data_IF_577762495442
#
_entry.id   IF_577762495442
#
_cell.length_a   1.000
_cell.length_b   1.000
_cell.length_c   1.000
_cell.angle_alpha   90.00
_cell.angle_beta   90.00
_cell.angle_gamma   90.00
#
_symmetry.space_group_name_H-M   'P 1'
#
loop_
_entity.id
_entity.type
_entity.pdbx_description
1 polymer ?
#
# COMPACT_ATOMS: atom_id res chain seq x y z
N UNK A 1 9.88 11.38 -2.03
CA UNK A 1 10.69 10.52 -1.87
C UNK A 1 10.69 10.36 -2.90
N UNK A 2 10.28 9.89 -4.16
CA UNK A 2 10.85 9.11 -5.82
C UNK A 2 11.56 10.60 -6.54
N UNK A 3 10.77 11.40 -6.23
CA UNK A 3 11.38 13.01 -7.04
C UNK A 3 12.51 13.53 -6.54
N UNK A 4 12.98 13.02 -5.33
CA UNK A 4 14.48 13.16 -4.24
C UNK A 4 15.47 12.70 -4.93
N UNK A 5 14.85 10.72 -4.74
CA UNK A 5 16.30 10.12 -5.93
C UNK A 5 16.43 10.99 -7.31
N UNK A 6 15.60 10.41 -7.78
CA UNK A 6 15.02 11.24 -9.42
C UNK A 6 15.56 12.68 -9.50
N UNK A 7 16.17 13.42 -8.77
CA UNK A 7 17.04 14.60 -8.37
C UNK A 7 18.37 14.31 -8.70
N UNK A 8 18.55 13.66 -7.91
CA UNK A 8 20.25 12.53 -7.73
C UNK A 8 20.79 11.37 -8.53
N UNK A 9 19.06 10.76 -9.38
CA UNK A 9 19.39 9.68 -10.14
C UNK A 9 20.67 9.38 -10.97
N UNK A 10 21.72 10.32 -11.17
CA UNK A 10 22.89 10.54 -11.75
C UNK A 10 23.74 9.66 -10.69
N UNK A 11 23.95 9.83 -9.77
CA UNK A 11 24.82 9.62 -8.69
C UNK A 11 24.17 8.22 -8.07
N UNK A 12 23.10 7.95 -8.35
CA UNK A 12 22.59 6.66 -7.71
C UNK A 12 23.42 5.35 -8.97
N UNK A 13 23.08 6.10 -10.25
CA UNK A 13 23.77 5.27 -11.57
C UNK A 13 25.13 5.09 -11.69
N UNK A 14 26.03 5.78 -10.74
CA UNK A 14 27.03 5.67 -10.86
C UNK A 14 27.80 4.72 -9.55
N UNK A 15 26.88 4.34 -8.84
CA UNK A 15 26.92 3.46 -7.94
C UNK A 15 27.30 1.75 -8.68
N UNK A 16 28.42 1.20 -8.26
CA UNK A 16 29.30 -0.29 -8.59
C UNK A 16 28.27 -1.24 -8.56
N UNK A 17 27.45 -1.90 -9.92
CA UNK A 17 26.76 -3.02 -10.04
C UNK A 17 25.15 -2.59 -9.56
N UNK A 18 24.70 -1.25 -10.10
CA UNK A 18 23.39 -0.56 -9.83
C UNK A 18 22.47 -1.36 -11.27
N UNK A 19 22.89 -2.14 -11.91
CA UNK A 19 22.10 -2.47 -13.14
C UNK A 19 21.65 -3.97 -12.61
N UNK A 20 22.38 -4.53 -11.76
CA UNK A 20 22.26 -6.07 -10.98
C UNK A 20 20.99 -5.30 -10.29
N UNK A 21 20.57 -4.32 -9.48
CA UNK A 21 19.46 -4.13 -8.65
C UNK A 21 18.47 -3.51 -9.39
N UNK A 22 18.43 -2.62 -10.34
CA UNK A 22 17.21 -2.22 -10.45
C UNK A 22 17.08 -2.73 -11.92
N UNK A 23 17.78 -3.47 -12.76
CA UNK A 23 16.89 -4.48 -13.85
C UNK A 23 17.96 -3.91 -15.12
N UNK A 24 17.00 -3.68 -16.32
CA UNK A 24 17.32 -3.56 -17.56
C UNK A 24 17.42 -2.39 -17.87
N UNK A 25 18.39 -1.84 -18.58
CA UNK A 25 18.55 0.15 -19.11
C UNK A 25 17.61 0.62 -19.85
N UNK A 26 16.29 -0.11 -20.14
CA UNK A 26 15.09 0.40 -20.87
C UNK A 26 14.36 1.19 -20.13
N UNK A 27 14.50 0.90 -18.58
CA UNK A 27 12.97 1.91 -18.23
C UNK A 27 13.45 3.13 -18.06
N UNK A 28 12.10 4.01 -17.70
CA UNK A 28 12.18 5.58 -17.57
C UNK A 28 13.19 5.72 -16.25
N UNK A 29 13.67 7.51 -16.78
CA UNK A 29 14.27 7.45 -15.42
C UNK A 29 13.42 7.54 -14.06
N UNK A 30 12.15 7.90 -14.09
CA UNK A 30 11.26 8.08 -13.08
C UNK A 30 11.25 6.46 -12.06
N UNK A 31 11.19 5.93 -12.78
CA UNK A 31 10.70 4.10 -12.78
C UNK A 31 12.28 3.71 -11.64
N UNK A 32 13.09 4.17 -12.01
CA UNK A 32 14.47 3.89 -11.80
C UNK A 32 14.28 4.46 -10.44
N UNK A 33 14.00 5.60 -10.45
CA UNK A 33 13.97 5.95 -9.11
C UNK A 33 12.74 5.26 -8.43
N UNK A 34 12.04 5.11 -8.90
CA UNK A 34 10.83 4.33 -7.54
C UNK A 34 11.38 3.12 -7.48
N UNK A 35 11.75 2.63 -8.32
CA UNK A 35 12.60 1.26 -7.75
C UNK A 35 13.59 1.11 -6.71
N UNK A 36 14.56 2.05 -6.84
CA UNK A 36 15.55 2.40 -5.70
C UNK A 36 14.66 2.83 -4.77
N UNK A 37 14.16 3.71 -4.35
CA UNK A 37 13.47 4.20 -3.09
C UNK A 37 12.78 3.35 -2.53
N UNK A 38 11.91 2.28 -3.30
CA UNK A 38 11.44 1.10 -2.67
C UNK A 38 12.29 0.39 -2.20
N UNK A 39 13.27 -0.28 -2.82
CA UNK A 39 14.54 -0.79 -2.19
C UNK A 39 15.49 0.10 -0.58
N UNK A 40 15.21 1.20 -0.65
CA UNK A 40 15.99 1.85 0.48
C UNK A 40 15.17 1.96 1.45
N UNK A 41 13.62 1.99 1.05
CA UNK A 41 12.66 2.23 2.18
C UNK A 41 12.46 0.81 3.22
N UNK A 42 12.87 -0.44 2.51
CA UNK A 42 12.86 -2.07 2.90
C UNK A 42 14.05 -1.83 3.59
N UNK A 43 14.99 -1.31 3.20
CA UNK A 43 16.33 -1.51 4.21
C UNK A 43 16.20 -0.26 5.79
N UNK A 44 15.71 0.43 5.81
CA UNK A 44 15.35 1.49 6.83
C UNK A 44 14.27 0.77 7.37
N UNK A 45 13.10 0.32 7.46
CA UNK A 45 11.86 0.07 7.39
C UNK A 45 12.06 -1.55 8.17
N UNK A 46 13.11 -2.34 7.91
CA UNK A 46 12.97 -3.61 8.09
C UNK A 46 14.51 -3.96 8.97
N UNK A 47 15.02 -2.21 9.19
CA UNK A 47 16.25 -2.09 10.08
C UNK A 47 17.50 -3.20 9.60
N UNK A 48 18.14 -3.94 8.07
CA UNK A 48 18.40 -4.39 7.92
C UNK A 48 20.06 -4.06 8.21
N UNK A 49 20.96 -4.61 8.71
CA UNK A 49 21.81 -4.51 8.77
C UNK A 49 22.95 -4.14 7.52
N UNK A 50 23.47 -2.97 7.28
CA UNK A 50 23.94 -1.88 5.82
C UNK A 50 25.40 -2.80 5.80
N UNK A 51 26.21 -3.23 6.77
CA UNK A 51 27.22 -3.71 6.71
C UNK A 51 27.23 -5.53 6.76
N UNK A 52 26.54 -5.95 7.00
CA UNK A 52 26.20 -7.14 6.46
C UNK A 52 25.65 -7.23 4.78
N UNK A 53 24.80 -6.35 4.24
CA UNK A 53 24.59 -5.85 3.23
C UNK A 53 25.50 -5.85 2.01
N UNK A 54 26.39 -5.15 2.55
CA UNK A 54 27.96 -4.63 2.26
C UNK A 54 28.65 -6.11 1.82
N UNK A 55 28.86 -7.11 3.05
CA UNK A 55 29.47 -8.22 3.28
C UNK A 55 29.16 -9.09 2.19
N UNK A 56 27.73 -8.80 1.65
CA UNK A 56 27.26 -10.25 0.71
C UNK A 56 27.70 -10.63 -0.25
N UNK A 57 28.17 -11.90 -0.65
CA UNK A 57 29.01 -12.08 -1.88
C UNK A 57 27.68 -11.94 -3.06
N UNK A 58 26.39 -11.50 -3.35
CA UNK A 58 25.58 -10.91 -4.15
C UNK A 58 25.66 -9.46 -4.48
N UNK A 59 25.89 -9.08 -6.16
CA UNK A 59 26.78 -7.99 -6.81
C UNK A 59 25.20 -7.24 -6.24
N UNK A 60 23.93 -7.62 -6.57
CA UNK A 60 22.89 -6.53 -6.29
C UNK A 60 22.57 -6.14 -4.61
N UNK A 61 23.09 -6.93 -3.91
CA UNK A 61 22.90 -6.93 -2.41
C UNK A 61 23.87 -6.04 -1.76
N UNK A 62 24.83 -5.77 -2.23
CA UNK A 62 26.21 -4.52 -2.03
C UNK A 62 25.75 -3.11 -2.75
N UNK A 63 25.76 -3.22 -4.28
CA UNK A 63 25.08 -2.43 -4.38
C UNK A 63 23.88 -1.54 -3.95
N UNK A 64 22.77 -2.11 -3.17
CA UNK A 64 21.94 -1.61 -2.02
C UNK A 64 22.02 -1.20 -1.08
N UNK A 65 23.72 -1.47 -0.20
CA UNK A 65 23.93 -1.13 0.76
C UNK A 65 24.51 0.33 0.22
N UNK A 66 25.38 0.26 -0.78
CA UNK A 66 26.26 1.43 -1.17
C UNK A 66 25.15 2.62 -1.82
N UNK A 67 23.73 2.10 -2.32
CA UNK A 67 22.71 3.17 -2.34
C UNK A 67 22.35 3.79 -1.61
N UNK A 68 22.07 2.83 -0.32
CA UNK A 68 21.12 3.29 0.70
C UNK A 68 22.13 3.98 1.74
N UNK A 69 23.75 3.77 1.71
CA UNK A 69 24.51 4.65 2.40
C UNK A 69 24.50 6.34 1.51
N UNK A 70 24.72 5.87 0.25
CA UNK A 70 24.61 7.37 -0.31
C UNK A 70 23.37 8.46 -0.39
N UNK A 71 21.90 7.44 -0.22
CA UNK A 71 21.15 8.29 -0.12
C UNK A 71 21.23 8.96 1.21
N UNK A 72 21.60 8.22 2.63
CA UNK A 72 21.85 8.76 3.42
C UNK A 72 22.99 10.36 3.86
N UNK A 73 23.97 10.01 3.19
CA UNK A 73 25.01 11.38 2.91
C UNK A 73 24.18 12.32 2.32
N UNK A 74 22.97 11.82 1.10
CA UNK A 74 22.68 13.27 0.05
C UNK A 74 21.58 13.96 1.45
N UNK A 75 20.37 12.95 2.22
CA UNK A 75 19.91 13.66 3.04
C UNK A 75 20.40 14.32 4.14
N UNK A 76 21.58 13.97 4.64
CA UNK A 76 22.48 14.78 5.29
C UNK A 76 23.16 16.34 4.95
N UNK A 77 23.14 16.19 3.79
CA UNK A 77 23.83 17.08 2.86
C UNK A 77 22.48 18.24 2.63
N UNK A 78 21.35 17.88 2.33
CA UNK A 78 20.05 18.36 2.33
C UNK A 78 19.46 18.81 3.40
N UNK A 79 20.02 18.46 4.72
CA UNK A 79 19.16 18.56 6.22
C UNK A 79 18.08 17.65 5.55
N UNK A 80 17.65 17.27 5.11
CA UNK A 80 16.17 16.34 4.50
C UNK A 80 16.16 15.36 5.29
N UNK A 81 15.04 14.51 5.93
CA UNK A 81 14.13 13.71 5.92
C UNK A 81 12.62 12.90 5.49
N UNK A 82 12.89 11.94 4.94
CA UNK A 82 12.12 11.34 4.70
C UNK A 82 11.05 10.61 5.54
N UNK A 83 10.09 9.81 5.52
CA UNK A 83 9.13 8.82 6.32
C UNK A 83 9.79 7.76 7.00
N UNK A 84 10.77 7.01 6.01
CA UNK A 84 11.56 5.92 6.42
C UNK A 84 12.70 6.43 7.56
N UNK A 85 13.33 7.71 7.01
CA UNK A 85 14.38 8.22 7.98
C UNK A 85 13.91 8.54 9.25
N UNK A 86 12.59 9.25 9.30
CA UNK A 86 12.12 9.90 10.63
C UNK A 86 12.00 8.84 11.99
N UNK A 87 11.42 7.34 11.18
CA UNK A 87 10.96 6.80 12.09
C UNK A 87 12.61 6.20 12.56
N UNK A 88 13.40 5.61 11.73
CA UNK A 88 14.72 5.25 12.03
C UNK A 88 15.41 6.44 13.48
N UNK A 89 15.89 7.62 12.64
CA UNK A 89 16.14 8.56 13.81
C UNK A 89 15.62 8.90 14.81
N UNK A 90 14.16 8.64 14.90
CA UNK A 90 13.60 8.53 15.92
C UNK A 90 13.57 7.31 17.24
N UNK A 91 13.73 6.25 16.46
CA UNK A 91 14.31 5.20 17.41
C UNK A 91 15.63 5.53 17.88
N UNK A 92 16.79 5.81 16.89
CA UNK A 92 18.26 6.37 17.77
C UNK A 92 18.06 7.42 18.65
N UNK A 93 17.08 8.07 18.80
CA UNK A 93 17.11 9.55 19.69
C UNK A 93 16.90 8.91 20.88
N UNK A 94 15.84 8.23 20.73
CA UNK A 94 15.07 7.37 22.29
C UNK A 94 16.30 6.83 22.61
N UNK A 95 16.98 5.67 22.12
CA UNK A 95 17.83 4.61 22.60
C UNK A 95 19.02 5.44 23.19
N UNK A 96 19.84 6.32 22.23
CA UNK A 96 20.96 7.54 22.44
C UNK A 96 20.68 8.59 23.61
N UNK A 97 19.52 8.65 23.85
CA UNK A 97 19.31 10.37 24.76
C UNK A 97 18.21 9.78 25.75
N UNK A 98 18.55 9.11 26.41
CA UNK A 98 17.64 8.21 27.83
C UNK A 98 16.87 9.45 28.71
N UNK A 99 16.80 10.37 28.57
CA UNK A 99 16.87 11.57 29.43
C UNK A 99 15.14 12.02 28.74
N UNK A 100 15.32 12.12 27.69
CA UNK A 100 14.15 11.64 26.18
C UNK A 100 13.05 10.99 26.33
N UNK A 101 13.76 10.02 26.33
CA UNK A 101 12.63 8.70 26.69
C UNK A 101 12.07 8.51 27.83
N UNK A 102 12.96 8.60 29.15
CA UNK A 102 12.27 9.24 30.16
C UNK A 102 11.02 9.88 30.16
N UNK A 103 11.50 11.02 30.12
CA UNK A 103 10.42 12.55 29.65
C UNK A 103 8.77 12.15 29.22
N UNK A 104 9.02 11.14 27.77
CA UNK A 104 7.76 10.61 27.28
C UNK A 104 7.36 9.64 28.07
N UNK A 105 8.02 8.72 28.74
CA UNK A 105 7.44 7.70 29.60
C UNK A 105 6.58 7.94 30.69
N UNK A 106 7.32 8.84 31.36
CA UNK A 106 6.74 10.17 32.31
C UNK A 106 5.13 10.42 32.11
N UNK A 107 4.99 10.72 30.94
CA UNK A 107 3.79 11.27 29.92
C UNK A 107 2.69 10.55 29.73
N UNK A 108 2.90 9.53 29.25
CA UNK A 108 2.36 8.09 28.70
C UNK A 108 2.63 6.58 29.37
N UNK A 109 1.79 6.38 29.71
CA UNK A 109 1.91 5.36 30.57
C UNK A 109 0.97 4.03 29.92
N UNK A 110 0.40 4.32 28.99
CA UNK A 110 -0.73 3.36 28.45
C UNK A 110 -0.56 3.39 27.13
N UNK A 111 -0.39 2.76 26.30
CA UNK A 111 -0.13 2.64 24.60
C UNK A 111 -1.41 1.43 24.16
N UNK A 112 -2.31 2.48 23.38
CA UNK A 112 -3.27 1.10 22.62
C UNK A 112 -2.91 1.67 20.92
N UNK A 113 -2.47 0.36 20.21
CA UNK A 113 -2.22 0.52 19.16
C UNK A 113 -3.29 -0.32 18.22
N UNK A 114 -4.11 0.08 17.48
CA UNK A 114 -4.75 -0.46 16.32
C UNK A 114 -4.44 -1.58 14.98
N UNK A 115 -4.86 -2.12 14.42
CA UNK A 115 -4.31 -2.36 13.02
C UNK A 115 -2.81 -2.38 13.42
N UNK A 116 -2.75 -3.04 14.53
CA UNK A 116 -0.82 -3.71 14.43
C UNK A 116 -0.60 -4.42 13.73
N UNK A 117 -0.49 -5.65 12.76
CA UNK A 117 -0.75 -6.54 11.80
C UNK A 117 -0.33 -5.09 10.57
N UNK A 118 -0.28 -4.07 10.56
CA UNK A 118 0.50 -3.18 8.98
C UNK A 118 1.46 -1.87 10.19
N UNK A 119 2.03 -2.25 11.03
CA UNK A 119 2.99 -1.87 11.60
C UNK A 119 4.39 -2.86 11.15
N UNK A 120 5.50 -2.12 10.92
CA UNK A 120 7.14 -2.53 10.31
C UNK A 120 7.75 -2.39 11.61
N UNK A 121 9.01 -2.65 10.98
CA UNK A 121 10.13 -3.42 12.52
C UNK A 121 10.26 -2.01 13.37
N UNK A 122 10.86 -1.40 12.15
CA UNK A 122 11.09 0.26 12.97
C UNK A 122 9.50 0.61 14.22
N UNK A 123 8.83 0.52 13.17
CA UNK A 123 7.28 1.17 14.60
C UNK A 123 7.24 0.32 15.73
N UNK A 124 7.16 -1.06 15.71
CA UNK A 124 7.01 -2.13 16.43
C UNK A 124 8.44 -1.69 17.63
N UNK A 125 9.47 -1.40 17.69
CA UNK A 125 10.50 -1.22 18.09
C UNK A 125 10.63 0.14 19.13
N UNK A 126 9.70 1.46 18.09
CA UNK A 126 9.47 2.45 19.04
C UNK A 126 8.49 2.35 20.30
N UNK A 127 7.35 1.70 19.67
CA UNK A 127 6.37 1.01 20.03
C UNK A 127 6.70 0.60 21.64
N UNK A 128 7.81 -0.64 21.48
CA UNK A 128 8.14 -1.26 22.68
C UNK A 128 9.00 -0.39 23.72
N UNK A 129 10.20 0.27 22.86
CA UNK A 129 10.82 1.15 23.46
C UNK A 129 10.20 2.31 24.33
N UNK A 130 9.11 2.39 23.90
CA UNK A 130 8.26 3.82 24.52
C UNK A 130 7.85 2.82 25.91
N UNK A 131 7.17 1.94 25.33
CA UNK A 131 6.60 1.21 26.69
C UNK A 131 7.04 0.23 27.49
N UNK A 132 8.58 0.01 27.45
CA UNK A 132 9.30 -0.77 28.06
C UNK A 132 9.64 -0.49 29.93
N UNK A 133 9.11 1.06 29.99
CA UNK A 133 9.12 1.40 31.36
C UNK A 133 8.05 0.57 32.52
N UNK A 134 6.63 0.94 31.51
CA UNK A 134 5.52 0.73 32.61
C UNK A 134 4.76 -0.81 32.26
N UNK A 135 5.18 -1.47 30.76
CA UNK A 135 4.69 -2.48 29.99
C UNK A 135 3.19 -2.42 30.17
N UNK A 136 2.43 -1.36 30.02
CA UNK A 136 1.07 -1.31 29.35
C UNK A 136 0.94 -0.83 28.31
N UNK A 137 1.21 -2.29 27.51
CA UNK A 137 0.56 -1.77 25.89
C UNK A 137 -0.15 -2.98 25.92
N UNK A 138 -0.97 -2.48 24.69
CA UNK A 138 -2.34 -3.16 24.54
C UNK A 138 -2.45 -3.11 22.59
N UNK A 139 -2.16 -3.93 21.83
CA UNK A 139 -2.48 -4.14 20.95
C UNK A 139 -3.24 -5.03 20.07
N UNK A 140 -4.19 -4.38 18.78
CA UNK A 140 -5.32 -4.93 18.41
C UNK A 140 -5.07 -5.21 17.03
N UNK A 141 -5.57 -5.60 16.49
CA UNK A 141 -5.17 -6.39 14.90
C UNK A 141 -5.84 -7.64 14.10
N UNK A 142 -5.42 -8.25 12.92
CA UNK A 142 -5.89 -8.97 12.52
C UNK A 142 -5.01 -9.45 11.26
N UNK A 143 -4.37 -10.46 11.53
CA UNK A 143 -3.57 -11.08 11.04
C UNK A 143 -4.04 -11.36 9.52
N UNK A 144 -5.22 -12.11 9.26
CA UNK A 144 -5.73 -12.56 8.20
C UNK A 144 -6.02 -10.95 7.30
N UNK A 145 -6.19 -8.95 7.48
CA UNK A 145 -6.38 -8.05 7.17
C UNK A 145 -4.10 -7.81 6.90
N UNK A 146 -3.57 -8.20 6.90
CA UNK A 146 -2.14 -7.89 6.55
C UNK A 146 -1.88 -7.82 5.22
N UNK A 147 -2.69 -6.80 4.46
CA UNK A 147 -2.72 -6.66 3.31
C UNK A 147 -1.30 -5.33 2.56
N UNK A 148 -0.83 -4.54 3.73
CA UNK A 148 0.17 -3.18 3.21
C UNK A 148 1.57 -3.87 3.53
N UNK A 149 2.02 -5.42 3.25
CA UNK A 149 3.15 -5.67 3.54
C UNK A 149 4.46 -4.86 1.96
N UNK A 150 3.63 -4.79 1.07
CA UNK A 150 4.08 -2.93 -0.37
C UNK A 150 4.93 -2.02 0.45
N UNK A 151 4.25 -1.70 1.34
CA UNK A 151 4.54 -0.64 2.40
C UNK A 151 5.34 -0.90 3.52
N UNK A 152 5.94 -2.06 3.50
CA UNK A 152 6.79 -2.32 4.65
C UNK A 152 5.94 -3.03 6.11
N UNK A 153 5.04 -3.21 6.10
CA UNK A 153 3.96 -3.60 6.85
C UNK A 153 4.89 -4.70 7.12
N UNK A 154 4.78 -5.92 8.16
CA UNK A 154 5.37 -6.85 8.66
C UNK A 154 4.62 -8.29 9.64
N UNK A 155 3.91 -8.95 8.94
CA UNK A 155 3.06 -9.54 9.92
C UNK A 155 3.65 -9.82 11.16
N UNK A 156 4.65 -10.82 10.77
CA UNK A 156 5.61 -10.80 11.79
C UNK A 156 5.26 -10.30 13.27
N UNK A 157 5.31 -8.94 13.28
CA UNK A 157 5.09 -8.19 14.43
C UNK A 157 3.66 -8.63 15.37
N UNK A 158 2.43 -8.91 14.56
CA UNK A 158 1.21 -9.25 15.72
C UNK A 158 1.36 -10.70 15.64
N UNK A 159 1.97 -11.50 15.12
CA UNK A 159 2.16 -13.15 15.27
C UNK A 159 3.08 -13.85 16.59
N UNK A 160 3.98 -12.96 16.55
CA UNK A 160 6.01 -12.93 17.20
C UNK A 160 5.13 -11.57 18.57
N UNK A 161 4.71 -11.39 18.94
CA UNK A 161 4.27 -10.00 19.38
C UNK A 161 4.37 -10.52 21.46
N UNK A 162 3.57 -11.17 21.42
CA UNK A 162 4.16 -11.98 22.75
C UNK A 162 5.55 -12.42 23.25
N UNK A 163 6.40 -12.75 22.06
CA UNK A 163 7.77 -13.17 22.17
C UNK A 163 8.53 -12.09 22.71
N UNK A 164 8.38 -10.59 22.66
CA UNK A 164 8.69 -9.28 23.42
C UNK A 164 9.02 -9.14 24.71
N UNK A 165 7.87 -10.33 25.92
CA UNK A 165 7.84 -10.24 27.19
C UNK A 165 8.39 -11.40 27.76
N UNK A 166 8.22 -11.34 28.67
CA UNK A 166 8.46 -12.81 29.65
C UNK A 166 7.53 -13.87 29.63
N UNK A 167 7.58 -15.14 29.81
CA UNK A 167 6.58 -15.48 29.54
C UNK A 167 5.49 -15.67 30.38
N UNK A 168 4.23 -15.66 29.89
CA UNK A 168 2.58 -15.50 30.71
C UNK A 168 2.72 -14.17 30.94
N UNK A 169 3.41 -12.95 30.51
CA UNK A 169 3.18 -11.88 30.82
C UNK A 169 1.86 -11.14 29.82
N UNK A 170 2.50 -11.21 28.40
CA UNK A 170 1.36 -11.36 27.99
C UNK A 170 0.16 -12.16 27.38
N UNK A 171 -0.81 -11.47 27.45
CA UNK A 171 -2.43 -12.11 27.35
C UNK A 171 -3.23 -12.04 26.08
N UNK A 172 -3.24 -12.80 25.17
CA UNK A 172 -3.78 -13.01 24.06
C UNK A 172 -5.34 -13.10 23.92
N UNK A 173 -6.31 -12.80 23.42
CA UNK A 173 -7.63 -12.34 23.50
C UNK A 173 -7.84 -12.51 21.80
N UNK A 174 -8.92 -13.43 21.52
CA UNK A 174 -9.55 -14.01 20.30
C UNK A 174 -10.77 -13.14 20.17
N UNK A 175 -11.03 -12.38 19.47
CA UNK A 175 -12.46 -11.63 18.94
C UNK A 175 -12.75 -12.52 17.73
N UNK A 176 -13.87 -13.26 18.07
CA UNK A 176 -14.02 -14.45 16.86
C UNK A 176 -15.69 -13.95 16.39
N UNK A 177 -16.36 -13.09 17.31
CA UNK A 177 -17.70 -13.28 16.75
C UNK A 177 -17.65 -11.94 15.94
N UNK A 178 -18.05 -11.96 14.48
CA UNK A 178 -18.58 -11.19 13.78
C UNK A 178 -19.62 -10.22 13.79
N UNK A 179 -19.74 -8.94 13.74
CA UNK A 179 -20.98 -8.16 13.75
C UNK A 179 -21.54 -7.67 13.30
N UNK A 180 -20.70 -7.87 11.73
CA UNK A 180 -20.92 -6.54 10.50
C UNK A 180 -21.36 -7.79 9.46
N UNK A 181 -20.72 -8.84 9.21
CA UNK A 181 -21.19 -9.67 7.69
C UNK A 181 -22.29 -10.34 7.81
N UNK A 182 -22.63 -10.82 7.13
CA UNK A 182 -23.70 -11.88 6.73
C UNK A 182 -23.45 -13.03 7.05
N UNK A 183 -23.62 -14.48 7.67
CA UNK A 183 -23.26 -15.55 7.98
C UNK A 183 -22.56 -16.17 6.66
N UNK A 184 -23.22 -15.99 5.83
CA UNK A 184 -22.78 -16.86 4.43
C UNK A 184 -21.31 -16.07 3.70
N UNK A 185 -21.43 -14.93 4.45
CA UNK A 185 -19.86 -13.90 3.98
C UNK A 185 -19.08 -14.86 4.87
N UNK A 186 -19.42 -14.97 6.02
CA UNK A 186 -18.30 -15.66 6.80
C UNK A 186 -17.82 -16.82 6.81
N UNK A 187 -18.86 -17.63 6.48
CA UNK A 187 -19.03 -19.15 6.10
C UNK A 187 -17.64 -19.47 4.71
N UNK A 188 -18.00 -18.16 3.84
CA UNK A 188 -17.20 -18.15 2.80
C UNK A 188 -16.34 -17.97 2.90
N UNK A 189 -15.61 -16.43 3.59
CA UNK A 189 -14.32 -16.28 4.13
C UNK A 189 -13.59 -17.62 5.12
N UNK A 190 -13.85 -18.43 5.45
CA UNK A 190 -13.39 -18.92 6.60
C UNK A 190 -13.59 -20.73 5.73
N UNK A 191 -13.65 -20.94 4.70
CA UNK A 191 -13.74 -21.42 4.20
C UNK A 191 -12.92 -21.37 2.81
N UNK A 192 -12.44 -20.40 2.15
CA UNK A 192 -11.02 -19.80 2.03
C UNK A 192 -10.19 -20.26 2.76
N UNK A 193 -9.86 -19.36 3.65
CA UNK A 193 -9.17 -19.00 4.56
C UNK A 193 -8.30 -20.77 4.92
N UNK A 194 -9.39 -21.68 5.00
CA UNK A 194 -9.04 -23.23 5.67
C UNK A 194 -8.48 -23.80 4.62
N UNK A 195 -8.39 -23.37 2.93
CA UNK A 195 -8.52 -23.59 1.86
C UNK A 195 -6.80 -23.37 1.97
N UNK A 196 -5.87 -22.43 2.55
CA UNK A 196 -4.87 -22.69 1.51
C UNK A 196 -4.02 -23.11 3.32
N UNK A 197 -2.48 -23.11 2.51
CA UNK A 197 -1.46 -23.33 3.71
C UNK A 197 -1.39 -22.23 3.69
N UNK A 198 -0.63 -21.94 4.64
CA UNK A 198 -0.24 -20.63 5.61
C UNK A 198 0.81 -20.49 6.42
N UNK A 199 1.32 -21.60 6.00
CA UNK A 199 2.76 -22.53 6.76
C UNK A 199 4.31 -22.03 5.52
N UNK A 200 5.27 -22.19 5.97
CA UNK A 200 6.05 -21.84 4.86
C UNK A 200 7.66 -22.10 6.06
N UNK A 201 8.41 -22.53 5.50
CA UNK A 201 9.52 -23.07 6.02
C UNK A 201 9.60 -23.59 7.64
N UNK A 202 8.39 -24.34 7.97
CA UNK A 202 8.07 -24.34 9.08
C UNK A 202 7.59 -23.73 10.04
N UNK A 203 7.71 -22.54 9.55
CA UNK A 203 6.97 -21.73 10.17
C UNK A 203 5.58 -21.63 9.99
N UNK A 204 4.27 -21.10 11.14
CA UNK A 204 3.19 -20.55 11.08
C UNK A 204 3.28 -19.10 10.46
N UNK A 205 2.37 -18.63 9.71
CA UNK A 205 2.15 -16.99 9.14
C UNK A 205 0.57 -16.85 9.54
N UNK A 206 -0.23 -17.71 10.15
CA UNK A 206 -1.54 -17.13 10.39
C UNK A 206 -2.09 -17.95 12.14
N UNK A 207 -2.60 -16.98 12.69
CA UNK A 207 -3.05 -17.53 13.92
C UNK A 207 -4.58 -18.66 13.54
N UNK A 208 -4.25 -19.89 14.13
CA UNK A 208 -5.73 -20.85 14.37
C UNK A 208 -6.76 -19.55 14.59
N UNK A 209 -7.80 -19.51 13.90
CA UNK A 209 -9.09 -18.50 14.16
C UNK A 209 -10.33 -19.34 13.23
N UNK A 210 -11.66 -19.49 13.60
CA UNK A 210 -12.99 -19.07 13.18
C UNK A 210 -13.34 -18.50 13.40
N UNK A 211 -14.22 -17.93 12.46
CA UNK A 211 -14.85 -16.26 12.66
C UNK A 211 -16.42 -16.70 12.44
N UNK A 212 -17.23 -16.30 13.63
CA UNK A 212 -18.35 -16.78 13.94
C UNK A 212 -19.59 -16.15 13.73
N UNK A 213 -20.24 -15.87 12.90
CA UNK A 213 -21.54 -14.67 13.15
C UNK A 213 -22.53 -14.95 14.29
N UNK A 214 -22.59 -13.45 14.86
CA UNK A 214 -23.45 -12.82 15.87
C UNK A 214 -24.58 -13.36 15.67
N UNK A 215 -25.40 -13.57 16.32
CA UNK A 215 -27.08 -14.09 16.29
C UNK A 215 -27.88 -12.76 16.24
N UNK A 216 -28.01 -12.71 15.02
CA UNK A 216 -29.00 -11.13 14.70
C UNK A 216 -29.40 -11.70 13.62
N UNK A 217 -30.86 -11.62 13.27
CA UNK A 217 -31.95 -11.63 11.69
C UNK A 217 -31.13 -10.73 10.47
N UNK A 218 -30.61 -11.84 9.82
CA UNK A 218 -30.51 -11.35 7.88
C UNK A 218 -31.35 -11.68 6.86
N UNK A 219 -31.06 -11.21 5.99
CA UNK A 219 -31.93 -11.56 5.14
C UNK A 219 -32.09 -12.64 4.13
N UNK A 220 -33.06 -13.26 4.45
CA UNK A 220 -33.09 -14.93 3.77
C UNK A 220 -32.19 -15.20 2.18
N UNK A 221 -31.70 -13.84 1.60
CA UNK A 221 -31.27 -13.90 0.17
C UNK A 221 -29.93 -14.44 0.39
N UNK A 222 -29.65 -14.59 -0.83
CA UNK A 222 -27.95 -15.22 -1.08
C UNK A 222 -27.05 -14.15 -1.09
N UNK A 223 -26.19 -13.98 0.11
CA UNK A 223 -25.33 -12.92 0.45
C UNK A 223 -24.13 -12.99 -0.33
N UNK A 224 -23.50 -13.95 -0.73
CA UNK A 224 -22.51 -14.60 -1.71
C UNK A 224 -22.74 -14.87 -3.37
N UNK A 225 -22.57 -14.45 -4.29
CA UNK A 225 -23.05 -14.19 -5.78
C UNK A 225 -22.13 -14.31 -6.75
N UNK A 226 -21.71 -15.06 -7.45
CA UNK A 226 -21.19 -15.79 -8.35
C UNK A 226 -21.75 -14.68 -9.87
N UNK A 227 -21.50 -14.05 -10.48
CA UNK A 227 -21.53 -13.56 -12.06
C UNK A 227 -20.39 -14.20 -13.04
N UNK A 228 -21.39 -14.59 -13.74
CA UNK A 228 -20.23 -15.34 -15.00
C UNK A 228 -21.13 -14.62 -16.51
N UNK A 229 -20.45 -14.17 -17.48
CA UNK A 229 -21.09 -14.11 -18.95
C UNK A 229 -20.82 -15.46 -19.24
N UNK A 230 -21.52 -16.01 -20.19
CA UNK A 230 -21.30 -17.03 -20.89
C UNK A 230 -20.23 -16.70 -22.45
N UNK A 231 -20.35 -15.71 -22.36
CA UNK A 231 -19.57 -14.79 -23.56
C UNK A 231 -17.69 -14.57 -23.48
N UNK A 232 -17.04 -14.93 -24.27
CA UNK A 232 -15.35 -13.88 -24.26
C UNK A 232 -15.72 -12.64 -24.57
N UNK A 233 -17.04 -11.71 -24.67
CA UNK A 233 -16.92 -10.48 -24.75
C UNK A 233 -17.07 -9.82 -23.56
N UNK A 234 -16.08 -8.29 -23.29
CA UNK A 234 -16.61 -7.99 -22.22
C UNK A 234 -17.30 -7.17 -22.03
N UNK A 235 -18.12 -6.73 -22.87
CA UNK A 235 -19.54 -5.94 -22.55
C UNK A 235 -20.92 -6.48 -22.12
N UNK A 236 -20.66 -7.63 -22.30
CA UNK A 236 -21.39 -8.99 -21.98
C UNK A 236 -21.05 -9.12 -20.31
N UNK A 237 -20.21 -8.78 -19.96
CA UNK A 237 -19.79 -8.88 -18.68
C UNK A 237 -20.06 -7.51 -17.87
N UNK A 238 -19.94 -6.30 -18.08
CA UNK A 238 -20.61 -5.01 -17.87
C UNK A 238 -21.76 -4.81 -17.78
N UNK A 239 -22.31 -5.64 -19.12
CA UNK A 239 -23.96 -5.54 -18.89
C UNK A 239 -24.71 -6.50 -18.09
N UNK A 240 -24.08 -7.30 -17.42
CA UNK A 240 -24.56 -8.62 -16.74
C UNK A 240 -24.07 -7.79 -14.64
N UNK A 241 -22.79 -6.72 -15.00
CA UNK A 241 -23.14 -5.85 -13.73
C UNK A 241 -23.88 -4.69 -13.38
N UNK A 242 -24.34 -4.34 -14.55
CA UNK A 242 -25.30 -3.42 -14.53
C UNK A 242 -26.64 -3.87 -14.01
N UNK A 243 -26.98 -4.82 -14.79
CA UNK A 243 -28.59 -5.58 -14.65
C UNK A 243 -28.51 -6.11 -13.63
N UNK A 244 -27.42 -6.73 -12.49
CA UNK A 244 -27.51 -6.96 -11.25
C UNK A 244 -27.32 -5.76 -9.99
N UNK A 245 -26.81 -4.65 -10.70
CA UNK A 245 -27.14 -3.48 -10.00
C UNK A 245 -28.35 -3.88 -9.57
N UNK A 246 -29.51 -3.41 -10.83
CA UNK A 246 -30.42 -2.97 -11.11
C UNK A 246 -31.56 -3.97 -10.33
N UNK A 247 -31.19 -4.92 -10.86
CA UNK A 247 -31.91 -6.02 -9.87
C UNK A 247 -32.13 -5.69 -8.29
N UNK A 248 -30.74 -5.77 -7.65
CA UNK A 248 -30.53 -5.42 -6.24
C UNK A 248 -31.34 -3.78 -5.95
N UNK A 249 -31.70 -2.65 -6.48
CA UNK A 249 -32.20 -1.63 -6.28
C UNK A 249 -33.65 -1.74 -6.53
N UNK A 250 -33.99 -2.42 -7.86
CA UNK A 250 -35.59 -3.09 -7.98
C UNK A 250 -36.19 -4.17 -6.86
N UNK A 251 -34.95 -4.95 -6.13
CA UNK A 251 -35.38 -5.67 -4.75
C UNK A 251 -35.30 -4.91 -3.53
N UNK A 252 -34.82 -3.46 -3.97
CA UNK A 252 -34.97 -2.76 -2.64
C UNK A 252 -33.95 -2.81 -1.27
N UNK A 253 -32.78 -3.90 -2.39
CA UNK A 253 -31.80 -4.41 -1.35
C UNK A 253 -30.50 -3.12 -1.33
N UNK A 254 -30.27 -2.51 -2.42
CA UNK A 254 -30.14 -1.07 -2.42
C UNK A 254 -30.27 -0.07 -3.00
N UNK A 255 -30.72 0.82 -1.72
CA UNK A 255 -31.09 2.09 -1.73
C UNK A 255 -30.65 3.53 -2.52
N UNK A 256 -29.51 3.36 -2.34
CA UNK A 256 -28.66 4.18 -2.87
C UNK A 256 -27.16 3.45 -3.60
N UNK A 257 -27.04 3.75 -4.66
CA UNK A 257 -25.46 3.19 -5.42
C UNK A 257 -24.31 3.16 -4.68
N UNK A 258 -24.03 4.46 -3.40
CA UNK A 258 -22.96 4.82 -2.41
C UNK A 258 -22.82 3.45 -1.44
N UNK A 259 -23.88 2.39 -1.71
CA UNK A 259 -23.80 1.42 -0.82
C UNK A 259 -23.05 0.22 -1.85
N UNK A 260 -22.71 0.20 -3.11
CA UNK A 260 -21.91 -0.55 -4.05
C UNK A 260 -20.64 -0.19 -3.64
N UNK A 261 -19.57 -1.51 -3.61
CA UNK A 261 -18.09 -0.82 -3.94
C UNK A 261 -17.52 -1.77 -4.87
N UNK A 262 -16.98 -1.49 -5.73
CA UNK A 262 -15.93 -2.53 -6.30
C UNK A 262 -14.45 -2.41 -6.12
N UNK A 263 -14.07 -3.72 -5.50
CA UNK A 263 -12.88 -4.00 -5.48
C UNK A 263 -11.30 -4.33 -6.53
N UNK A 264 -10.78 -3.90 -6.69
CA UNK A 264 -9.97 -4.37 -7.94
C UNK A 264 -8.38 -4.01 -7.42
N UNK A 265 -7.31 -4.57 -7.70
CA UNK A 265 -6.03 -4.89 -7.46
C UNK A 265 -5.55 -3.31 -7.94
N UNK A 266 -5.97 -3.07 -8.87
CA UNK A 266 -5.81 -1.45 -9.35
C UNK A 266 -6.80 -1.18 -10.16
N UNK A 267 -6.78 0.44 -9.56
CA UNK A 267 -7.91 0.83 -10.47
C UNK A 267 -7.74 1.63 -11.81
N UNK A 268 -6.30 1.92 -11.97
CA UNK A 268 -5.40 2.08 -13.36
C UNK A 268 -6.18 0.99 -14.79
N UNK A 269 -6.18 -0.04 -14.61
CA UNK A 269 -6.61 -1.08 -15.95
C UNK A 269 -7.67 -0.66 -16.41
N UNK A 270 -7.29 -0.65 -17.34
CA UNK A 270 -8.12 -0.40 -18.95
C UNK A 270 -8.97 -1.03 -18.56
N UNK A 271 -9.90 -2.71 -18.34
CA UNK A 271 -11.21 -2.96 -17.76
C UNK A 271 -11.83 -2.27 -16.46
N UNK A 272 -11.04 -1.59 -16.09
CA UNK A 272 -11.77 -1.28 -14.87
C UNK A 272 -11.85 0.32 -15.49
N UNK A 273 -11.35 1.08 -16.14
CA UNK A 273 -11.56 2.21 -16.81
C UNK A 273 -13.31 2.27 -17.32
N UNK A 274 -13.07 1.02 -18.66
CA UNK A 274 -14.58 0.58 -19.62
C UNK A 274 -15.52 0.19 -18.70
N UNK A 275 -15.17 -0.16 -17.71
CA UNK A 275 -16.52 -0.97 -16.42
C UNK A 275 -16.90 0.49 -15.79
N UNK A 276 -16.19 1.48 -15.43
CA UNK A 276 -16.65 2.98 -14.99
C UNK A 276 -17.22 3.45 -16.17
N UNK A 277 -17.00 3.92 -16.97
CA UNK A 277 -17.27 4.64 -18.21
C UNK A 277 -19.18 3.73 -18.57
N UNK A 278 -18.84 2.83 -18.56
CA UNK A 278 -20.28 1.68 -19.17
C UNK A 278 -20.88 2.30 -18.26
N UNK A 279 -20.83 1.88 -16.70
CA UNK A 279 -21.81 2.15 -15.90
C UNK A 279 -22.00 3.99 -15.72
N UNK A 280 -21.44 4.79 -16.09
CA UNK A 280 -21.71 5.94 -15.93
C UNK A 280 -22.13 6.67 -17.43
N UNK A 281 -22.72 5.94 -18.40
CA UNK A 281 -22.87 5.81 -19.56
C UNK A 281 -24.38 5.73 -19.29
N UNK A 282 -24.84 4.47 -18.71
CA UNK A 282 -25.68 4.00 -17.91
C UNK A 282 -26.72 4.68 -16.86
N UNK A 283 -26.18 5.64 -16.69
CA UNK A 283 -26.51 6.53 -15.39
C UNK A 283 -26.09 6.57 -13.97
N UNK A 284 -25.19 5.38 -13.77
CA UNK A 284 -24.44 4.52 -12.60
C UNK A 284 -23.39 5.47 -12.34
N UNK A 285 -23.12 6.85 -11.45
CA UNK A 285 -22.07 7.56 -11.47
C UNK A 285 -21.13 6.87 -10.43
N UNK A 286 -19.74 6.85 -11.41
CA UNK A 286 -19.09 5.90 -9.85
C UNK A 286 -17.75 6.85 -9.93
N UNK A 287 -17.41 7.17 -8.52
CA UNK A 287 -16.67 7.59 -7.31
C UNK A 287 -15.00 6.68 -7.52
N UNK A 288 -14.05 7.02 -8.21
CA UNK A 288 -12.62 6.51 -8.17
C UNK A 288 -11.40 7.48 -8.01
N UNK A 289 -10.90 7.53 -6.31
CA UNK A 289 -10.02 8.77 -6.11
C UNK A 289 -9.06 8.64 -6.63
N UNK A 290 -8.76 7.42 -7.43
CA UNK A 290 -7.26 7.09 -7.84
C UNK A 290 -7.17 6.76 -8.95
N UNK A 291 -8.37 7.32 -9.88
CA UNK A 291 -8.25 7.13 -11.11
C UNK A 291 -7.45 8.55 -11.70
N UNK A 292 -6.83 8.34 -12.75
CA UNK A 292 -6.11 10.02 -13.81
C UNK A 292 -7.15 10.38 -14.18
N UNK A 293 -8.44 10.29 -13.74
CA UNK A 293 -9.42 11.18 -14.43
C UNK A 293 -9.09 12.52 -14.40
N UNK A 294 -8.30 13.27 -12.98
CA UNK A 294 -8.36 14.71 -13.03
C UNK A 294 -8.00 15.29 -14.32
N UNK A 295 -6.36 14.30 -14.92
CA UNK A 295 -5.56 15.14 -16.04
C UNK A 295 -6.82 14.71 -17.24
N UNK A 296 -7.82 13.55 -17.23
CA UNK A 296 -8.39 14.17 -18.40
C UNK A 296 -9.94 14.28 -18.24
N UNK A 297 -10.26 15.45 -17.50
CA UNK A 297 -11.18 15.79 -17.12
C UNK A 297 -11.26 17.01 -18.36
N UNK A 298 -12.03 17.71 -19.44
CA UNK A 298 -11.79 18.80 -20.13
C UNK A 298 -11.71 20.10 -19.69
N UNK A 299 -12.12 20.56 -18.54
CA UNK A 299 -10.86 21.63 -18.17
C UNK A 299 -9.61 21.58 -17.52
N UNK A 300 -9.29 20.18 -17.33
CA UNK A 300 -8.34 20.58 -17.04
C UNK A 300 -7.36 20.49 -18.31
N UNK A 301 -7.73 19.37 -19.54
CA UNK A 301 -7.16 19.41 -20.67
C UNK A 301 -6.58 20.75 -21.13
N UNK A 302 -8.17 21.59 -21.20
CA UNK A 302 -8.15 23.05 -21.72
C UNK A 302 -7.22 24.05 -20.95
N UNK A 303 -6.76 23.45 -19.77
CA UNK A 303 -5.80 24.45 -18.55
C UNK A 303 -4.15 24.14 -19.45
N UNK A 304 -4.18 22.85 -19.36
CA UNK A 304 -3.12 22.08 -19.83
C UNK A 304 -2.33 22.40 -20.55
N UNK A 305 -3.24 22.45 -22.12
CA UNK A 305 -2.94 22.89 -23.42
C UNK A 305 -2.64 24.24 -23.51
N UNK A 306 -3.55 25.49 -22.45
CA UNK A 306 -3.31 26.79 -22.56
C UNK A 306 -2.39 26.69 -22.16
N UNK A 307 -1.38 26.27 -20.79
CA UNK A 307 -0.07 26.27 -20.20
C UNK A 307 1.02 25.88 -21.11
N UNK A 308 0.31 24.81 -22.25
CA UNK A 308 1.70 24.29 -22.81
C UNK A 308 1.94 25.20 -23.90
N UNK A 309 0.45 25.82 -24.91
CA UNK A 309 0.80 26.88 -25.64
C UNK A 309 1.38 28.21 -25.25
N UNK A 310 1.37 28.51 -24.24
CA UNK A 310 2.37 29.94 -23.60
C UNK A 310 3.31 29.86 -23.38
N UNK A 311 3.95 28.44 -22.92
CA UNK A 311 5.05 27.82 -22.59
C UNK A 311 5.71 26.45 -23.43
N UNK A 312 5.79 26.99 -24.72
CA UNK A 312 6.08 25.76 -25.67
C UNK A 312 7.84 24.83 -25.42
N UNK A 313 8.69 25.54 -24.95
CA UNK A 313 9.70 25.11 -24.52
C UNK A 313 9.68 24.26 -23.38
N UNK A 314 8.48 23.99 -22.84
CA UNK A 314 8.37 22.92 -21.73
C UNK A 314 8.49 21.75 -22.51
N UNK A 315 7.66 21.56 -23.73
CA UNK A 315 7.72 20.35 -24.40
C UNK A 315 9.03 19.89 -24.51
N UNK A 316 10.22 20.80 -25.29
CA UNK A 316 11.57 20.31 -25.32
C UNK A 316 12.31 20.18 -24.11
N UNK A 317 11.61 20.12 -22.98
CA UNK A 317 12.27 19.42 -21.88
C UNK A 317 12.07 18.41 -21.17
N UNK A 318 11.06 17.81 -21.99
CA UNK A 318 10.42 16.37 -21.40
C UNK A 318 10.46 15.34 -22.57
N UNK A 319 11.46 15.68 -23.58
CA UNK A 319 11.52 14.63 -24.84
C UNK A 319 11.60 13.17 -24.43
N UNK A 320 11.81 12.54 -23.15
CA UNK A 320 12.79 11.71 -23.31
C UNK A 320 11.43 9.99 -23.15
N UNK A 321 10.11 10.52 -23.19
CA UNK A 321 9.12 9.37 -23.04
C UNK A 321 7.66 9.83 -23.79
N UNK A 322 8.00 8.61 -24.95
CA UNK A 322 6.59 8.97 -25.98
C UNK A 322 5.31 8.87 -25.17
N UNK A 323 5.12 8.02 -24.23
CA UNK A 323 3.91 8.40 -23.40
C UNK A 323 3.42 9.62 -22.93
N UNK A 324 4.44 10.67 -22.15
CA UNK A 324 4.06 12.04 -22.02
C UNK A 324 3.81 12.88 -23.09
N UNK A 325 4.38 12.39 -23.85
CA UNK A 325 4.65 13.26 -25.34
C UNK A 325 3.33 13.50 -25.95
N UNK A 326 3.06 12.37 -26.45
CA UNK A 326 1.53 11.87 -27.06
C UNK A 326 0.52 12.67 -25.64
N UNK A 327 0.49 12.59 -24.30
CA UNK A 327 -0.44 13.24 -23.87
C UNK A 327 -0.27 14.72 -23.75
N UNK A 328 1.05 15.50 -24.03
CA UNK A 328 1.00 16.85 -24.17
C UNK A 328 0.28 16.90 -25.65
N UNK A 329 1.05 16.52 -26.42
CA UNK A 329 -0.22 17.21 -28.04
C UNK A 329 -1.29 16.71 -27.78
N UNK A 330 -1.88 15.60 -26.69
CA UNK A 330 -3.04 15.50 -27.34
C UNK A 330 -3.97 16.62 -26.01
N UNK A 331 -3.21 17.09 -25.56
CA UNK A 331 -4.00 18.56 -24.72
C UNK A 331 -3.72 19.67 -25.59
N UNK A 332 -2.76 19.70 -26.16
CA UNK A 332 -2.49 21.08 -27.17
C UNK A 332 -3.22 21.10 -28.13
N UNK A 333 -3.91 20.14 -29.39
CA UNK A 333 -4.72 19.60 -29.78
C UNK A 333 -6.09 19.70 -29.27
N UNK A 334 -6.97 19.84 -27.90
CA UNK A 334 -7.96 19.62 -27.57
C UNK A 334 -8.04 21.28 -27.34
N UNK A 335 -6.78 22.59 -27.08
CA UNK A 335 -7.14 23.35 -26.81
C UNK A 335 -7.02 24.30 -28.17
N UNK A 336 -6.76 23.61 -29.06
CA UNK A 336 -7.29 24.32 -30.57
C UNK A 336 -8.78 24.05 -30.80
N UNK A 337 -9.21 22.86 -30.85
CA UNK A 337 -10.35 22.71 -31.34
C UNK A 337 -11.19 23.60 -30.21
#
# INVERSE_FOLDING_TARGET
>A
QAFFVYRHLTDFLNVDSISELIGDKNISCWRKAEAIINLLNVVSEEMLDVQKLKDSQHLSVRALADCYLLYQDILSEENALDFSTIQSETLQLLEKHPKVLDSIQEKIRYFMIDEYQDTNTVQEKILLCLASKHNNICVVGDDDQGLYRFRGATIRNILEFANNFPNGACKTFYLQTNYRSHPQIIDFCNKWMQSQDWSYAGKEFRFHKTIVACERPFPATAAVVKLSSDSSIEEDYFAAVLDFINTLTAQGIVTNHNQITFLFRSVKGSKVIELADYLEMHGVRVFSPRSELFFAREEIKLIMGCLISIFPTVLDSISETNSMRDRYESWQEFFRT
#
